data_IF_150076422577
#
_entry.id   IF_150076422577
#
_cell.length_a   1.000
_cell.length_b   1.000
_cell.length_c   1.000
_cell.angle_alpha   90.00
_cell.angle_beta   90.00
_cell.angle_gamma   90.00
#
_symmetry.space_group_name_H-M   'P 1'
#
loop_
_entity.id
_entity.type
_entity.pdbx_description
1 polymer ?
#
# COMPACT_ATOMS: atom_id res chain seq x y z
N UNK A 1 -10.91 40.17 -16.07
CA UNK A 1 -9.60 39.53 -16.22
C UNK A 1 -9.54 38.05 -16.21
N UNK A 2 -9.31 37.39 -16.66
CA UNK A 2 -9.62 36.43 -17.24
C UNK A 2 -8.73 35.10 -15.87
N UNK A 3 -9.79 33.75 -15.67
CA UNK A 3 -9.32 33.30 -14.20
C UNK A 3 -8.87 32.53 -15.53
N UNK A 4 -7.37 32.48 -14.55
CA UNK A 4 -6.11 31.96 -14.99
C UNK A 4 -6.36 30.33 -14.12
N UNK A 5 -6.73 29.33 -14.70
CA UNK A 5 -7.37 28.02 -13.71
C UNK A 5 -5.94 27.78 -13.36
N UNK A 6 -6.51 27.25 -11.90
CA UNK A 6 -5.50 26.63 -11.58
C UNK A 6 -5.25 24.86 -11.19
N UNK A 7 -6.11 24.62 -12.48
CA UNK A 7 -5.62 23.22 -13.49
C UNK A 7 -4.30 23.40 -14.15
N UNK A 8 -3.96 24.45 -14.76
CA UNK A 8 -2.73 24.75 -15.26
C UNK A 8 -1.36 24.21 -14.19
N UNK A 9 -0.94 24.15 -12.80
CA UNK A 9 -0.17 23.90 -11.92
C UNK A 9 0.25 23.24 -11.92
N UNK A 10 -0.86 22.27 -11.40
CA UNK A 10 -1.15 20.65 -10.91
C UNK A 10 -0.54 19.75 -12.26
N UNK A 11 -1.13 19.88 -13.96
CA UNK A 11 -0.44 19.25 -14.75
C UNK A 11 0.62 19.55 -15.18
N UNK A 12 1.16 20.57 -15.06
CA UNK A 12 2.59 20.98 -15.06
C UNK A 12 3.35 20.29 -14.49
N UNK A 13 2.99 19.99 -12.94
CA UNK A 13 3.73 19.08 -12.11
C UNK A 13 4.08 17.32 -12.29
N UNK A 14 2.69 17.08 -12.34
CA UNK A 14 2.44 16.17 -12.97
C UNK A 14 3.03 15.45 -14.51
N UNK A 15 3.18 16.18 -15.21
CA UNK A 15 3.92 16.98 -16.82
C UNK A 15 5.13 16.20 -16.47
N UNK A 16 6.04 17.44 -15.85
CA UNK A 16 7.45 17.37 -15.39
C UNK A 16 7.68 16.28 -14.68
N UNK A 17 7.04 15.69 -13.91
CA UNK A 17 7.47 14.02 -13.19
C UNK A 17 7.35 12.74 -13.95
N UNK A 18 6.14 13.15 -15.35
CA UNK A 18 6.10 11.54 -16.51
C UNK A 18 7.16 12.07 -17.36
N UNK A 19 7.69 13.24 -17.97
CA UNK A 19 8.58 13.50 -18.71
C UNK A 19 9.98 13.40 -18.13
N UNK A 20 10.49 13.63 -16.62
CA UNK A 20 12.01 13.42 -16.23
C UNK A 20 11.57 11.73 -16.12
N UNK A 21 11.02 10.91 -16.29
CA UNK A 21 11.32 9.83 -15.76
C UNK A 21 11.05 9.00 -17.27
N UNK A 22 10.30 9.04 -17.90
CA UNK A 22 9.66 8.26 -19.15
C UNK A 22 10.43 9.01 -20.63
N UNK A 23 11.47 9.95 -20.86
CA UNK A 23 11.94 10.71 -21.84
C UNK A 23 10.85 10.86 -23.12
N UNK A 24 9.70 11.56 -22.37
CA UNK A 24 8.82 11.89 -22.73
C UNK A 24 8.45 13.93 -23.18
N UNK A 25 8.23 14.03 -24.16
CA UNK A 25 7.51 15.48 -24.34
C UNK A 25 6.43 15.72 -23.43
N UNK A 26 6.48 17.02 -23.41
CA UNK A 26 5.73 17.86 -22.45
C UNK A 26 4.31 17.39 -23.44
N UNK A 27 4.18 17.56 -24.82
CA UNK A 27 2.91 17.16 -25.16
C UNK A 27 2.23 16.04 -24.70
N UNK A 28 3.00 14.65 -25.32
CA UNK A 28 2.83 13.33 -24.94
C UNK A 28 2.39 13.20 -23.11
N UNK A 29 3.10 13.83 -22.39
CA UNK A 29 2.88 14.03 -20.92
C UNK A 29 1.73 14.31 -20.44
N UNK A 30 0.80 15.63 -21.53
CA UNK A 30 -0.03 16.16 -20.78
C UNK A 30 -1.05 15.58 -21.93
N UNK A 31 -0.87 14.50 -23.06
CA UNK A 31 -2.10 13.72 -23.46
C UNK A 31 -2.68 12.42 -22.61
N UNK A 32 -1.04 12.16 -21.81
CA UNK A 32 -1.44 10.57 -20.88
C UNK A 32 -2.15 11.79 -19.63
N UNK A 33 -1.75 12.74 -19.29
CA UNK A 33 -2.17 12.88 -18.24
C UNK A 33 -4.07 13.23 -17.83
N UNK A 34 -4.36 13.95 -19.53
CA UNK A 34 -5.58 14.30 -19.39
C UNK A 34 -6.37 12.53 -19.77
N UNK A 35 -5.50 11.77 -20.70
CA UNK A 35 -6.69 10.38 -20.63
C UNK A 35 -6.76 10.40 -19.02
N UNK A 36 -5.74 10.13 -18.41
CA UNK A 36 -5.58 9.49 -16.67
C UNK A 36 -7.10 10.22 -16.11
N UNK A 37 -6.91 11.60 -16.13
CA UNK A 37 -8.51 12.57 -15.52
C UNK A 37 -9.49 11.81 -16.32
N UNK A 38 -9.41 11.69 -17.64
CA UNK A 38 -10.90 11.32 -18.46
C UNK A 38 -11.40 9.67 -17.25
N UNK A 39 -9.66 9.43 -17.36
CA UNK A 39 -10.63 7.38 -16.79
C UNK A 39 -10.83 7.54 -15.33
N UNK A 40 -9.87 8.67 -14.73
CA UNK A 40 -10.37 8.71 -13.39
C UNK A 40 -12.05 9.31 -13.31
N UNK A 41 -12.30 10.20 -13.48
CA UNK A 41 -13.64 10.33 -13.92
C UNK A 41 -14.77 9.32 -14.08
N UNK A 42 -14.82 8.36 -14.71
CA UNK A 42 -15.52 7.55 -14.88
C UNK A 42 -15.77 6.97 -13.84
N UNK A 43 -14.56 6.61 -13.16
CA UNK A 43 -14.70 6.03 -11.86
C UNK A 43 -15.74 6.25 -11.02
N UNK A 44 -17.15 7.02 -11.26
CA UNK A 44 -17.93 7.42 -9.95
C UNK A 44 -17.94 6.10 -8.69
N UNK A 45 -17.07 6.37 -7.52
CA UNK A 45 -17.09 5.30 -6.26
C UNK A 45 -19.09 5.54 -6.13
N UNK A 46 -19.42 4.18 -5.90
CA UNK A 46 -20.95 3.84 -5.09
C UNK A 46 -20.04 3.96 -4.18
N UNK A 47 -21.20 4.56 -3.10
CA UNK A 47 -20.69 4.70 -1.14
C UNK A 47 -21.44 3.37 -0.70
N UNK A 48 -20.67 2.24 -1.03
CA UNK A 48 -20.43 0.93 -0.30
C UNK A 48 -19.22 1.06 0.80
N UNK A 49 -19.63 0.96 2.05
CA UNK A 49 -18.56 0.62 3.01
C UNK A 49 -17.64 -0.87 2.73
N UNK A 50 -16.31 -1.00 3.04
CA UNK A 50 -15.93 -1.80 2.39
C UNK A 50 -16.15 -3.28 2.88
N UNK A 51 -16.92 -4.02 2.42
CA UNK A 51 -16.79 -6.14 3.27
C UNK A 51 -15.44 -6.60 2.97
N UNK A 52 -13.97 -5.62 2.77
CA UNK A 52 -13.24 -6.93 3.01
C UNK A 52 -12.04 -5.93 3.24
N UNK A 53 -11.24 -6.68 4.53
CA UNK A 53 -9.63 -5.94 5.00
C UNK A 53 -8.53 -7.03 4.38
N UNK A 54 -7.66 -5.96 3.58
CA UNK A 54 -6.61 -6.91 2.96
C UNK A 54 -5.11 -6.18 3.72
N UNK A 55 -4.16 -7.24 3.72
CA UNK A 55 -3.06 -7.35 3.94
C UNK A 55 -2.16 -7.50 3.16
N UNK A 56 -1.52 -6.78 2.39
CA UNK A 56 -0.34 -7.13 1.43
C UNK A 56 0.88 -6.86 1.81
N UNK A 57 1.88 -6.80 1.02
CA UNK A 57 3.22 -6.62 0.90
C UNK A 57 3.31 -5.40 0.01
N UNK A 58 4.48 -4.83 1.00
CA UNK A 58 4.79 -2.89 -0.04
C UNK A 58 5.30 -3.15 -1.28
N UNK A 59 6.37 -4.65 -1.69
CA UNK A 59 6.96 -4.66 -2.40
C UNK A 59 6.06 -5.41 -3.92
N UNK A 60 4.38 -5.53 -3.57
CA UNK A 60 3.99 -6.81 -4.36
C UNK A 60 4.04 -5.29 -5.33
N UNK A 61 4.25 -6.35 -6.48
CA UNK A 61 4.09 -5.57 -7.82
C UNK A 61 2.98 -6.04 -8.70
N UNK A 62 2.11 -6.73 -7.59
CA UNK A 62 0.53 -6.73 -8.43
C UNK A 62 -0.31 -5.89 -7.55
N UNK A 63 -1.39 -5.35 -7.66
CA UNK A 63 -2.83 -4.86 -6.62
C UNK A 63 -3.28 -6.35 -5.94
N UNK A 64 -3.33 -6.02 -4.88
CA UNK A 64 -4.33 -6.95 -4.32
C UNK A 64 -6.11 -7.06 -5.01
N UNK A 65 -6.15 -5.27 -5.37
CA UNK A 65 -7.34 -4.96 -6.05
C UNK A 65 -8.16 -5.62 -7.29
N UNK A 66 -6.33 -5.54 -7.87
CA UNK A 66 -6.83 -6.50 -9.63
C UNK A 66 -6.94 -7.98 -9.00
N UNK A 67 -5.86 -8.17 -8.37
CA UNK A 67 -6.49 -9.80 -7.81
C UNK A 67 -7.51 -10.26 -7.95
N UNK A 68 -7.61 -9.86 -6.39
CA UNK A 68 -9.30 -10.14 -5.85
C UNK A 68 -10.28 -9.82 -6.56
N UNK A 69 -10.33 -8.79 -8.27
CA UNK A 69 -11.06 -7.91 -8.57
C UNK A 69 -12.22 -6.98 -7.70
N UNK A 70 -11.99 -6.51 -7.30
CA UNK A 70 -12.75 -5.58 -6.25
C UNK A 70 -12.71 -4.35 -6.84
N UNK A 71 -14.03 -3.56 -6.43
CA UNK A 71 -14.52 -2.52 -7.21
C UNK A 71 -13.53 -1.46 -6.44
N UNK A 72 -13.48 -0.18 -6.56
CA UNK A 72 -12.82 1.10 -5.82
C UNK A 72 -14.26 1.13 -4.83
N UNK A 73 -13.70 1.13 -3.66
CA UNK A 73 -14.54 1.42 -2.25
C UNK A 73 -14.44 -0.17 -1.52
N UNK A 74 -14.88 -1.05 -2.26
CA UNK A 74 -15.29 -2.00 -1.60
C UNK A 74 -13.89 -3.28 -0.79
N UNK A 75 -12.75 -2.37 -0.91
CA UNK A 75 -12.13 -2.92 0.32
C UNK A 75 -11.49 -2.04 0.99
N UNK A 76 -10.72 -2.27 2.26
CA UNK A 76 -9.80 -1.53 2.77
C UNK A 76 -8.08 -2.44 2.80
N UNK A 77 -7.78 -1.65 2.08
CA UNK A 77 -6.17 -2.45 1.95
C UNK A 77 -4.86 -1.79 3.46
N UNK A 78 -4.19 -2.75 3.58
CA UNK A 78 -3.13 -2.22 4.63
C UNK A 78 -2.09 -2.75 3.37
N UNK A 79 -0.94 -2.47 3.71
CA UNK A 79 0.33 -2.67 2.98
C UNK A 79 1.04 -2.07 3.82
N UNK A 80 2.15 -3.12 4.01
CA UNK A 80 3.47 -3.43 5.22
C UNK A 80 4.55 -3.93 4.87
N UNK A 81 5.45 -4.17 5.05
CA UNK A 81 6.96 -5.45 5.30
C UNK A 81 6.42 -6.31 5.25
N UNK A 82 6.38 -7.54 4.19
CA UNK A 82 5.78 -8.79 4.05
C UNK A 82 4.86 -9.26 4.68
N UNK A 83 3.76 -8.70 4.55
CA UNK A 83 2.12 -8.30 4.69
C UNK A 83 1.56 -9.05 6.21
N UNK A 84 2.88 -8.93 7.10
CA UNK A 84 3.04 -9.50 8.40
C UNK A 84 1.88 -8.63 9.31
N UNK A 85 1.03 -9.54 9.79
CA UNK A 85 -0.44 -9.09 10.95
C UNK A 85 0.81 -8.99 12.39
N UNK A 86 0.46 -8.08 13.49
CA UNK A 86 1.53 -8.13 13.92
C UNK A 86 0.32 -8.56 15.65
N UNK A 87 0.36 -9.54 16.78
CA UNK A 87 -0.32 -10.23 17.59
C UNK A 87 -0.87 -8.81 18.40
N UNK A 88 -1.99 -8.39 19.17
CA UNK A 88 -2.70 -7.51 19.85
C UNK A 88 -1.80 -7.07 20.75
N UNK A 89 -0.99 -5.75 20.92
CA UNK A 89 -0.27 -5.01 21.37
C UNK A 89 -0.59 -3.76 21.37
N UNK A 90 -0.66 -2.55 22.53
CA UNK A 90 -1.27 -1.52 22.61
C UNK A 90 -0.64 -0.81 22.36
N UNK A 91 0.81 -1.25 22.90
CA UNK A 91 1.75 -0.57 22.48
C UNK A 91 3.09 -0.27 21.72
N UNK A 92 2.73 -1.36 20.86
CA UNK A 92 3.31 -1.74 19.72
C UNK A 92 2.62 -2.13 18.26
N UNK A 93 3.27 -1.41 17.50
CA UNK A 93 2.20 -1.92 15.71
C UNK A 93 1.22 -0.98 15.94
N UNK A 94 0.94 0.00 16.21
CA UNK A 94 0.07 0.92 16.46
C UNK A 94 -0.87 1.55 15.00
N UNK A 95 -0.07 1.27 13.76
CA UNK A 95 -0.70 1.52 12.80
C UNK A 95 -1.39 0.26 12.06
N UNK A 96 -0.71 -0.98 12.47
CA UNK A 96 -1.49 -2.00 11.96
C UNK A 96 -2.66 -2.52 12.74
N UNK A 97 -2.74 -2.63 14.08
CA UNK A 97 -3.90 -2.70 14.70
C UNK A 97 -4.99 -1.55 14.87
N UNK A 98 -4.69 0.18 14.59
CA UNK A 98 -5.62 0.85 13.91
C UNK A 98 -6.58 0.57 12.90
N UNK A 99 -5.43 -0.20 11.60
CA UNK A 99 -6.33 -0.75 10.54
C UNK A 99 -7.22 -1.59 10.52
N UNK A 100 -7.20 -2.55 11.74
CA UNK A 100 -7.83 -3.82 11.89
C UNK A 100 -8.91 -3.19 13.03
N UNK A 101 -9.00 -2.32 13.81
CA UNK A 101 -9.63 -1.68 14.41
C UNK A 101 -11.08 -1.08 14.00
N UNK A 102 -10.14 0.02 12.78
CA UNK A 102 -11.21 0.83 12.17
C UNK A 102 -12.34 -0.03 10.60
N UNK A 103 -11.35 -1.09 10.36
CA UNK A 103 -11.79 -1.85 9.31
C UNK A 103 -13.41 -2.70 10.22
N UNK A 104 -12.86 -3.37 11.36
CA UNK A 104 -13.57 -3.88 11.69
C UNK A 104 -14.52 -3.42 13.02
N UNK A 105 -14.32 -2.64 13.22
CA UNK A 105 -15.41 -1.91 14.54
C UNK A 105 -15.68 -0.57 13.68
N UNK A 106 -15.22 0.36 13.09
CA UNK A 106 -15.90 1.41 12.71
C UNK A 106 -16.26 1.20 11.34
N UNK A 107 -16.23 0.98 10.54
CA UNK A 107 -16.32 0.39 8.18
C UNK A 107 -17.05 -0.69 8.75
N UNK A 108 -17.20 -1.84 9.80
CA UNK A 108 -18.16 -2.83 9.52
C UNK A 108 -17.86 -3.81 8.30
N UNK A 109 -16.43 -4.20 8.53
CA UNK A 109 -15.72 -5.08 7.20
C UNK A 109 -16.62 -6.81 7.85
N UNK A 110 -17.43 -7.41 7.28
CA UNK A 110 -18.18 -8.00 8.28
C UNK A 110 -18.39 -9.39 7.05
N UNK A 111 -17.11 -9.87 5.97
CA UNK A 111 -17.14 -10.62 5.09
C UNK A 111 -16.09 -11.48 5.52
N UNK A 112 -14.86 -10.65 4.80
CA UNK A 112 -13.24 -11.52 4.64
C UNK A 112 -12.53 -10.29 5.20
N UNK A 113 -11.49 -10.95 6.15
CA UNK A 113 -10.40 -10.33 5.91
C UNK A 113 -9.18 -11.27 5.67
N UNK A 114 -8.08 -11.10 4.71
CA UNK A 114 -7.42 -11.43 4.01
C UNK A 114 -6.04 -11.28 4.23
N UNK A 115 -4.98 -12.23 4.59
CA UNK A 115 -3.71 -12.11 4.40
C UNK A 115 -2.97 -12.79 2.55
N UNK A 116 -2.43 -11.89 1.98
CA UNK A 116 -2.61 -12.23 1.09
C UNK A 116 -0.43 -12.07 0.60
N UNK A 117 0.07 -13.20 0.58
CA UNK A 117 1.47 -12.80 0.02
C UNK A 117 1.18 -13.10 -1.50
N UNK A 118 2.12 -11.92 -1.94
CA UNK A 118 2.54 -11.83 -3.90
C UNK A 118 3.57 -12.37 -3.77
N UNK A 119 4.26 -13.35 -4.45
CA UNK A 119 5.63 -13.55 -4.86
C UNK A 119 5.47 -14.43 -6.15
N UNK A 120 7.31 -14.65 -6.67
CA UNK A 120 7.38 -15.31 -7.81
C UNK A 120 7.36 -16.66 -7.76
N UNK A 121 8.23 -17.16 -6.08
CA UNK A 121 8.63 -18.57 -5.58
C UNK A 121 9.60 -18.82 -6.02
N UNK A 122 10.26 -18.85 -6.90
CA UNK A 122 11.27 -18.99 -7.61
C UNK A 122 12.76 -18.00 -7.50
N UNK A 123 13.62 -17.97 -7.49
CA UNK A 123 14.86 -17.61 -7.67
C UNK A 123 15.08 -17.11 -9.22
N UNK A 124 14.53 -16.04 -9.56
CA UNK A 124 15.14 -15.59 -10.59
C UNK A 124 16.16 -15.11 -10.34
N UNK A 125 17.62 -14.84 -11.52
CA UNK A 125 18.75 -13.41 -10.88
C UNK A 125 18.77 -12.18 -10.45
N UNK A 126 17.51 -11.97 -9.95
CA UNK A 126 17.18 -10.31 -10.18
C UNK A 126 16.51 -10.52 -8.56
N UNK A 127 16.73 -9.82 -7.91
CA UNK A 127 16.68 -9.38 -5.98
C UNK A 127 14.84 -9.37 -5.83
N UNK A 128 14.08 -9.38 -7.02
CA UNK A 128 12.77 -8.78 -6.60
C UNK A 128 11.44 -9.63 -7.61
N UNK A 129 11.74 -11.08 -7.40
CA UNK A 129 10.92 -12.15 -7.70
C UNK A 129 10.03 -12.42 -6.28
N UNK A 130 11.18 -12.13 -5.30
CA UNK A 130 10.50 -12.73 -3.72
C UNK A 130 9.96 -11.34 -3.10
N UNK A 131 9.54 -11.50 -1.91
CA UNK A 131 9.00 -10.61 -0.82
C UNK A 131 10.45 -10.29 0.43
N UNK A 132 10.84 -9.45 -0.30
CA UNK A 132 12.52 -8.87 0.32
C UNK A 132 12.45 -8.62 1.83
N UNK A 133 10.90 -8.81 2.29
CA UNK A 133 10.70 -8.44 3.99
C UNK A 133 10.63 -10.08 4.56
N UNK A 134 10.61 -10.92 3.27
CA UNK A 134 10.42 -12.19 3.87
C UNK A 134 12.09 -13.09 3.68
N UNK A 135 12.59 -12.23 2.57
CA UNK A 135 14.06 -12.58 2.61
C UNK A 135 14.67 -12.24 4.03
N UNK A 136 14.71 -10.90 4.40
CA UNK A 136 15.61 -10.37 5.19
C UNK A 136 14.67 -10.94 6.55
N UNK A 137 13.71 -11.75 7.13
CA UNK A 137 13.42 -12.53 7.87
C UNK A 137 14.13 -13.71 8.01
N UNK A 138 14.30 -14.31 6.87
CA UNK A 138 15.20 -15.77 6.61
C UNK A 138 16.54 -15.31 6.83
N UNK A 139 16.97 -14.54 6.95
CA UNK A 139 18.66 -14.00 7.16
C UNK A 139 18.81 -13.61 8.78
N UNK A 140 17.31 -13.33 8.84
CA UNK A 140 17.30 -12.71 10.35
C UNK A 140 17.87 -13.22 11.55
N UNK A 141 19.43 -12.83 12.64
CA UNK A 141 19.72 -13.69 13.33
C UNK A 141 19.18 -14.46 15.27
N UNK A 142 17.67 -14.07 14.76
CA UNK A 142 16.94 -14.26 15.79
C UNK A 142 16.83 -13.63 17.12
N UNK A 143 16.29 -14.02 18.00
CA UNK A 143 15.58 -13.01 19.40
C UNK A 143 17.03 -12.90 20.17
N UNK A 144 17.46 -11.85 20.69
CA UNK A 144 18.68 -11.49 21.18
C UNK A 144 19.85 -10.62 20.28
N UNK A 145 19.44 -10.85 19.18
CA UNK A 145 20.69 -9.55 18.45
C UNK A 145 20.37 -8.53 18.50
N UNK A 146 22.15 -7.45 18.87
CA UNK A 146 21.66 -6.52 18.81
C UNK A 146 21.42 -5.35 17.59
N UNK A 147 20.55 -5.67 16.62
CA UNK A 147 20.25 -4.87 15.49
C UNK A 147 18.84 -3.93 15.84
N UNK A 148 19.38 -2.86 16.41
CA UNK A 148 18.19 -2.02 16.32
C UNK A 148 18.04 -0.89 15.68
N UNK A 149 17.51 -1.80 14.17
CA UNK A 149 17.30 -1.00 13.19
C UNK A 149 15.86 -1.39 12.46
N UNK A 150 14.56 -0.41 12.17
CA UNK A 150 13.32 -0.84 12.29
C UNK A 150 12.95 -2.34 11.63
N UNK A 151 13.67 -2.21 10.37
CA UNK A 151 13.38 -3.52 9.69
C UNK A 151 13.54 -4.77 10.26
N UNK A 152 14.63 -5.01 10.97
CA UNK A 152 14.78 -6.31 12.21
C UNK A 152 13.74 -6.75 13.34
N UNK A 153 13.52 -5.51 14.07
CA UNK A 153 12.61 -5.24 14.73
C UNK A 153 11.26 -5.24 14.38
N UNK A 154 10.50 -5.07 12.86
CA UNK A 154 9.15 -5.65 12.40
C UNK A 154 9.35 -7.06 12.12
N UNK A 155 10.23 -7.15 11.26
CA UNK A 155 10.72 -9.04 11.00
C UNK A 155 10.36 -9.73 11.72
N UNK A 156 11.15 -9.42 12.90
CA UNK A 156 11.02 -10.14 13.80
C UNK A 156 9.82 -10.83 14.43
N UNK A 157 8.43 -10.04 14.01
CA UNK A 157 7.08 -11.01 14.09
C UNK A 157 7.06 -11.95 13.77
N UNK A 158 7.70 -12.23 12.42
CA UNK A 158 7.96 -13.22 11.57
C UNK A 158 8.83 -14.40 12.43
N UNK A 159 9.44 -14.51 13.34
CA UNK A 159 10.71 -15.52 14.04
C UNK A 159 9.73 -16.98 14.81
N UNK A 160 8.41 -17.05 14.40
CA UNK A 160 7.55 -18.16 15.17
C UNK A 160 7.50 -18.89 13.62
N UNK A 161 7.30 -18.22 12.59
CA UNK A 161 7.12 -19.04 11.02
C UNK A 161 8.53 -19.19 10.89
N UNK A 162 9.38 -18.66 11.12
CA UNK A 162 10.79 -19.56 10.09
C UNK A 162 11.18 -20.50 11.28
N UNK A 163 11.22 -20.41 12.73
CA UNK A 163 11.35 -21.70 13.49
C UNK A 163 10.52 -22.51 12.90
N UNK A 164 9.63 -22.46 12.77
CA UNK A 164 8.28 -23.82 12.18
C UNK A 164 9.25 -24.17 10.94
N UNK A 165 9.38 -23.68 10.36
CA UNK A 165 9.92 -23.96 8.94
C UNK A 165 11.28 -24.58 8.78
N UNK A 166 12.00 -24.08 9.53
CA UNK A 166 13.57 -24.88 9.52
C UNK A 166 12.78 -26.17 10.86
N UNK A 167 12.30 -26.13 12.05
CA UNK A 167 12.01 -27.76 12.37
C UNK A 167 11.09 -28.26 11.31
N UNK A 168 10.62 -28.11 10.28
CA UNK A 168 9.93 -29.17 9.43
C UNK A 168 11.02 -29.86 8.14
N UNK A 169 12.04 -29.08 8.78
CA UNK A 169 13.12 -29.86 7.65
C UNK A 169 13.04 -29.70 6.67
N UNK A 170 12.49 -28.35 5.81
CA UNK A 170 12.13 -27.61 4.74
C UNK A 170 13.40 -27.97 3.99
N UNK A 171 13.84 -28.37 2.44
CA UNK A 171 14.70 -28.40 1.69
C UNK A 171 14.92 -26.52 1.49
N UNK A 172 16.43 -26.17 1.81
CA UNK A 172 17.31 -24.68 1.63
C UNK A 172 16.46 -23.70 0.49
N UNK A 173 16.40 -24.34 -1.07
CA UNK A 173 15.57 -24.24 -1.79
C UNK A 173 14.48 -23.67 -2.34
N UNK A 174 13.76 -24.54 -1.04
CA UNK A 174 12.56 -24.25 -0.65
C UNK A 174 11.71 -23.37 0.48
N UNK A 175 12.38 -23.11 1.27
CA UNK A 175 12.40 -22.16 2.61
C UNK A 175 11.56 -20.90 2.31
N UNK A 176 12.01 -20.56 1.12
CA UNK A 176 11.66 -18.61 1.19
C UNK A 176 10.25 -19.23 1.05
N UNK A 177 9.78 -20.06 -0.04
CA UNK A 177 7.97 -20.31 -0.19
C UNK A 177 7.43 -20.52 0.67
N UNK A 178 8.05 -21.71 1.41
CA UNK A 178 7.31 -21.96 2.54
C UNK A 178 7.16 -21.02 3.99
N UNK A 179 8.52 -20.02 3.90
CA UNK A 179 8.30 -18.94 4.74
C UNK A 179 7.22 -17.92 4.17
N UNK A 180 7.08 -17.83 2.84
CA UNK A 180 6.34 -17.16 2.52
C UNK A 180 4.75 -17.28 3.17
N UNK A 181 4.42 -18.52 3.11
CA UNK A 181 2.98 -19.45 3.22
C UNK A 181 2.68 -19.39 4.83
N UNK A 182 4.16 -19.87 5.43
CA UNK A 182 4.00 -19.60 7.08
C UNK A 182 3.86 -18.45 7.65
N UNK A 183 4.38 -17.26 7.20
CA UNK A 183 4.31 -16.14 7.52
C UNK A 183 3.04 -15.46 7.66
N UNK A 184 1.95 -15.87 6.59
CA UNK A 184 0.49 -15.42 5.79
C UNK A 184 0.11 -16.49 7.21
N UNK A 185 0.15 -17.74 7.38
CA UNK A 185 -0.65 -18.37 8.54
C UNK A 185 -0.30 -18.23 10.12
N UNK A 186 0.96 -17.45 10.38
CA UNK A 186 0.90 -16.58 11.56
C UNK A 186 0.26 -15.52 11.21
N UNK A 187 0.11 -14.69 10.63
CA UNK A 187 -0.51 -13.57 10.67
C UNK A 187 -1.81 -13.68 10.42
N UNK A 188 -2.80 -14.81 10.34
CA UNK A 188 -3.84 -15.16 10.49
C UNK A 188 -3.96 -15.45 12.06
N UNK A 189 -3.33 -16.22 12.70
CA UNK A 189 -3.17 -16.43 14.12
C UNK A 189 -3.09 -15.10 14.98
N UNK A 190 -2.65 -14.38 14.61
CA UNK A 190 -2.52 -12.69 15.31
C UNK A 190 -3.40 -12.20 14.61
N UNK A 191 -4.33 -12.26 13.75
CA UNK A 191 -5.36 -11.74 14.05
C UNK A 191 -6.73 -12.35 14.69
N UNK A 192 -6.18 -13.59 15.05
CA UNK A 192 -7.14 -14.07 15.95
C UNK A 192 -6.75 -13.75 17.27
N UNK A 193 -5.51 -12.94 17.86
CA UNK A 193 -5.43 -11.64 19.11
C UNK A 193 -6.00 -10.84 19.51
N UNK A 194 -6.68 -10.05 18.09
CA UNK A 194 -7.82 -8.95 18.47
C UNK A 194 -8.94 -9.18 18.85
N UNK A 195 -9.40 -8.46 20.19
CA UNK A 195 -10.66 -9.18 21.01
C UNK A 195 -12.06 -8.77 19.81
N UNK A 196 -11.62 -7.62 19.08
CA UNK A 196 -13.48 -7.31 18.27
C UNK A 196 -12.71 -8.42 16.66
N UNK A 197 -11.97 -9.10 16.60
CA UNK A 197 -11.79 -9.72 15.36
C UNK A 197 -12.60 -11.35 16.02
N UNK A 198 -11.77 -11.70 17.31
CA UNK A 198 -12.37 -12.54 17.24
C UNK A 198 -13.59 -12.59 17.84
N UNK A 199 -14.71 -11.52 18.55
CA UNK A 199 -16.15 -11.37 18.53
C UNK A 199 -16.78 -11.83 17.54
N UNK A 200 -16.21 -10.94 16.09
CA UNK A 200 -16.93 -11.28 14.90
C UNK A 200 -16.88 -12.26 14.27
N UNK A 201 -15.68 -13.47 14.05
CA UNK A 201 -15.53 -14.69 13.78
C UNK A 201 -16.31 -15.42 14.98
N UNK A 202 -16.93 -15.54 16.46
CA UNK A 202 -17.72 -16.51 16.96
C UNK A 202 -19.10 -16.08 16.58
N UNK A 203 -19.60 -14.75 15.97
CA UNK A 203 -20.74 -14.20 15.70
C UNK A 203 -21.03 -14.75 14.38
N UNK A 204 -19.91 -15.29 13.68
CA UNK A 204 -19.68 -15.84 12.23
C UNK A 204 -19.81 -14.66 11.37
N UNK A 205 -19.93 -13.03 11.33
CA UNK A 205 -19.79 -12.05 10.70
C UNK A 205 -18.30 -11.88 10.42
N UNK A 206 -16.98 -12.25 10.43
CA UNK A 206 -15.82 -12.24 9.80
C UNK A 206 -15.34 -13.68 9.78
N UNK A 207 -14.67 -13.83 8.46
CA UNK A 207 -14.24 -14.74 7.96
C UNK A 207 -12.55 -14.55 7.71
N UNK A 208 -11.46 -14.73 8.13
CA UNK A 208 -10.22 -15.06 7.92
C UNK A 208 -9.99 -15.74 6.89
N UNK A 209 -8.57 -15.73 5.96
CA UNK A 209 -8.37 -16.33 5.11
C UNK A 209 -6.94 -15.63 4.84
N UNK A 210 -6.13 -16.82 4.44
CA UNK A 210 -4.69 -16.69 3.74
C UNK A 210 -4.88 -17.03 2.62
N UNK A 211 -3.64 -16.03 1.65
CA UNK A 211 -3.44 -16.29 -0.03
C UNK A 211 -2.25 -16.41 -0.04
N UNK A 212 -1.96 -16.89 -1.35
CA UNK A 212 -1.06 -16.66 -1.85
C UNK A 212 -0.91 -17.09 -3.66
N UNK A 213 -0.25 -15.51 -4.11
CA UNK A 213 -0.29 -15.55 -5.73
C UNK A 213 0.86 -15.18 -6.01
N UNK A 214 0.87 -16.22 -7.14
CA UNK A 214 2.36 -16.42 -7.83
C UNK A 214 2.17 -15.07 -8.94
N UNK A 215 3.15 -14.57 -9.12
CA UNK A 215 3.21 -13.58 -9.75
C UNK A 215 3.87 -13.99 -11.37
N UNK A 216 4.63 -15.14 -11.14
CA UNK A 216 4.77 -16.03 -13.20
C UNK A 216 4.04 -16.57 -13.50
N UNK A 217 3.18 -17.36 -12.96
CA UNK A 217 2.21 -18.58 -13.35
C UNK A 217 0.70 -17.86 -13.62
N UNK A 218 0.47 -16.61 -12.68
CA UNK A 218 -0.33 -16.31 -12.26
C UNK A 218 -1.75 -17.19 -11.55
N UNK A 219 -0.84 -17.69 -10.92
CA UNK A 219 -1.71 -18.88 -10.12
C UNK A 219 -1.97 -18.66 -8.42
N UNK A 220 -3.69 -18.80 -8.04
CA UNK A 220 -3.74 -18.26 -6.71
C UNK A 220 -4.51 -19.27 -5.95
N UNK A 221 -3.20 -19.27 -4.54
CA UNK A 221 -3.88 -20.39 -3.74
C UNK A 221 -4.88 -19.67 -2.11
N UNK A 222 -6.14 -19.95 -1.91
CA UNK A 222 -6.73 -20.02 -1.06
C UNK A 222 -6.72 -20.55 0.07
N UNK A 223 -6.58 -20.26 1.48
CA UNK A 223 -6.76 -21.31 2.65
C UNK A 223 -7.75 -20.98 3.75
N UNK A 224 -8.05 -21.46 4.65
CA UNK A 224 -8.65 -21.00 6.11
C UNK A 224 -7.58 -21.62 6.88
N UNK A 225 -7.41 -21.36 8.45
CA UNK A 225 -6.26 -21.57 9.25
C UNK A 225 -6.48 -22.90 10.01
N UNK A 226 -7.54 -23.56 9.86
CA UNK A 226 -7.61 -24.91 9.54
C UNK A 226 -7.83 -25.87 8.68
N UNK A 227 -7.85 -25.57 7.57
CA UNK A 227 -7.66 -26.65 6.54
C UNK A 227 -7.25 -25.92 5.13
N UNK A 228 -6.17 -26.35 4.88
CA UNK A 228 -5.85 -26.36 3.19
C UNK A 228 -7.17 -26.66 2.77
N UNK A 229 -7.80 -25.96 1.90
CA UNK A 229 -8.46 -26.55 0.90
C UNK A 229 -7.66 -26.90 -0.04
N UNK A 230 -7.70 -28.29 -0.29
CA UNK A 230 -6.56 -28.18 -1.57
C UNK A 230 -6.78 -27.96 -2.95
N UNK A 231 -5.97 -27.59 -3.24
CA UNK A 231 -6.15 -26.51 -4.90
C UNK A 231 -7.06 -26.52 -5.15
N UNK A 232 -7.62 -25.51 -5.38
CA UNK A 232 -8.64 -24.95 -6.35
C UNK A 232 -8.27 -25.37 -8.07
N UNK A 233 -8.88 -26.34 -8.50
CA UNK A 233 -8.61 -26.65 -9.71
C UNK A 233 -9.58 -25.76 -10.08
N UNK A 234 -8.87 -24.57 -10.76
CA UNK A 234 -9.30 -23.28 -11.08
C UNK A 234 -9.83 -24.12 -12.41
N UNK A 235 -11.03 -24.07 -12.55
CA UNK A 235 -11.52 -24.23 -14.14
C UNK A 235 -10.77 -23.12 -14.51
N UNK A 236 -10.03 -23.42 -15.22
CA UNK A 236 -8.84 -22.18 -15.54
C UNK A 236 -9.88 -20.85 -16.40
N UNK A 237 -10.16 -19.98 -15.05
CA UNK A 237 -11.14 -18.95 -15.89
C UNK A 237 -10.09 -18.26 -17.35
N UNK A 238 -8.83 -18.42 -17.36
CA UNK A 238 -7.93 -18.32 -18.76
C UNK A 238 -9.00 -19.07 -20.02
N UNK A 239 -8.81 -20.79 -20.01
CA UNK A 239 -9.55 -21.61 -20.86
C UNK A 239 -10.89 -21.31 -21.35
N UNK A 240 -12.06 -21.19 -20.34
CA UNK A 240 -13.24 -21.02 -20.74
C UNK A 240 -13.02 -18.98 -21.22
N UNK A 241 -12.61 -17.95 -21.05
CA UNK A 241 -12.52 -17.17 -21.31
C UNK A 241 -11.61 -16.89 -22.84
N UNK A 242 -10.25 -18.10 -23.11
CA UNK A 242 -9.83 -17.57 -24.24
C UNK A 242 -10.72 -18.46 -25.17
N UNK A 243 -11.05 -19.68 -24.95
CA UNK A 243 -12.16 -20.25 -25.86
C UNK A 243 -13.52 -18.98 -26.35
N UNK A 244 -13.65 -18.07 -25.34
CA UNK A 244 -14.64 -17.24 -25.62
C UNK A 244 -14.23 -16.04 -26.70
N UNK A 245 -12.96 -15.85 -26.58
CA UNK A 245 -12.14 -14.91 -27.26
C UNK A 245 -11.61 -15.80 -28.59
N UNK A 246 -11.20 -16.60 -28.42
CA UNK A 246 -10.89 -17.63 -29.59
C UNK A 246 -12.81 -17.18 -30.45
N UNK A 247 -13.37 -17.62 -29.94
CA UNK A 247 -14.62 -17.59 -31.01
C UNK A 247 -14.87 -16.26 -31.23
N UNK A 248 -14.63 -15.12 -30.69
CA UNK A 248 -15.17 -13.62 -31.22
C UNK A 248 -13.98 -13.59 -31.84
N UNK A 249 -12.86 -13.82 -31.70
CA UNK A 249 -11.70 -13.29 -32.49
C UNK A 249 -11.98 -13.90 -33.98
N UNK A 250 -12.05 -15.30 -34.00
CA UNK A 250 -13.20 -16.07 -35.34
C UNK A 250 -13.90 -15.18 -35.99
N UNK A 251 -14.99 -14.79 -35.03
CA UNK A 251 -15.93 -14.21 -35.68
C UNK A 251 -15.80 -13.09 -35.94
N UNK A 252 -14.82 -12.07 -35.63
CA UNK A 252 -14.78 -10.86 -35.81
C UNK A 252 -13.66 -10.31 -36.56
N UNK A 253 -12.64 -11.04 -36.78
CA UNK A 253 -11.58 -10.84 -38.13
C UNK A 253 -11.56 -11.93 -38.89
N UNK A 254 -12.41 -12.52 -39.46
CA UNK A 254 -12.26 -13.90 -40.29
C UNK A 254 -11.07 -15.15 -39.95
N UNK A 255 -10.70 -14.98 -38.78
CA UNK A 255 -9.17 -15.85 -38.42
C UNK A 255 -9.59 -17.60 -38.48
N UNK A 256 -8.86 -18.03 -38.74
CA UNK A 256 -8.93 -19.85 -38.21
C UNK A 256 -8.78 -19.98 -36.56
N UNK A 257 -9.19 -20.75 -36.31
CA UNK A 257 -9.05 -21.28 -34.76
C UNK A 257 -7.60 -21.07 -34.68
N UNK A 258 -7.04 -21.19 -35.45
CA UNK A 258 -5.06 -21.35 -34.79
C UNK A 258 -4.64 -20.20 -35.07
N UNK A 259 -4.70 -19.65 -35.74
CA UNK A 259 -4.44 -18.37 -35.71
C UNK A 259 -5.00 -17.17 -34.86
N UNK A 260 -6.47 -17.35 -34.54
CA UNK A 260 -7.08 -16.39 -33.23
C UNK A 260 -6.72 -17.34 -31.79
N UNK A 261 -5.74 -18.67 -31.74
CA UNK A 261 -5.42 -19.20 -30.92
C UNK A 261 -3.65 -18.82 -30.56
N UNK A 262 -3.10 -18.67 -31.81
CA UNK A 262 -1.37 -18.04 -31.56
C UNK A 262 -1.87 -16.30 -31.13
N UNK A 263 -2.91 -15.41 -31.99
CA UNK A 263 -2.81 -14.52 -31.28
C UNK A 263 -3.18 -14.21 -29.70
N UNK A 264 -4.00 -15.13 -29.36
CA UNK A 264 -4.79 -14.81 -28.14
C UNK A 264 -3.02 -15.10 -27.42
N UNK A 265 -2.16 -16.39 -27.43
CA UNK A 265 -1.26 -16.99 -26.67
C UNK A 265 -0.41 -15.60 -27.19
N UNK A 266 0.06 -14.95 -27.83
CA UNK A 266 0.63 -13.91 -28.40
C UNK A 266 0.41 -12.40 -27.22
N UNK A 267 -0.68 -12.47 -27.21
CA UNK A 267 -1.79 -11.46 -26.35
C UNK A 267 -1.51 -11.35 -25.20
N UNK A 268 -1.75 -13.00 -24.52
CA UNK A 268 -1.41 -13.22 -23.45
C UNK A 268 -0.05 -13.34 -22.62
N UNK A 269 0.68 -13.48 -23.95
CA UNK A 269 2.16 -13.29 -23.53
C UNK A 269 2.32 -11.60 -23.58
N UNK A 270 1.65 -10.90 -24.10
CA UNK A 270 1.81 -9.44 -24.23
C UNK A 270 1.67 -8.94 -23.15
N UNK A 271 0.27 -9.54 -22.43
CA UNK A 271 0.14 -9.22 -21.11
C UNK A 271 0.74 -9.53 -20.11
N UNK A 272 1.32 -10.80 -20.13
CA UNK A 272 2.16 -11.72 -18.92
C UNK A 272 3.73 -10.90 -19.01
N UNK A 273 3.79 -10.59 -20.07
CA UNK A 273 5.35 -10.20 -20.84
C UNK A 273 5.23 -9.20 -20.95
N UNK A 274 4.28 -8.23 -20.30
CA UNK A 274 4.74 -6.55 -19.62
C UNK A 274 5.77 -7.40 -18.74
N UNK A 275 7.03 -7.29 -19.27
CA UNK A 275 8.13 -7.22 -18.21
C UNK A 275 8.30 -7.18 -16.85
N UNK A 276 8.15 -7.42 -16.06
CA UNK A 276 8.62 -6.49 -14.59
C UNK A 276 9.74 -6.01 -15.07
N UNK A 277 9.47 -4.05 -15.34
CA UNK A 277 11.08 -3.86 -15.38
C UNK A 277 11.40 -4.33 -14.08
N UNK A 278 12.95 -4.64 -14.48
CA UNK A 278 13.75 -5.39 -13.16
C UNK A 278 14.40 -3.99 -12.17
N UNK A 279 13.68 -3.07 -12.72
CA UNK A 279 14.20 -1.74 -11.77
C UNK A 279 13.63 -1.67 -9.94
N UNK A 280 14.27 -1.52 -9.19
CA UNK A 280 14.15 -1.26 -8.13
C UNK A 280 13.15 0.30 -8.24
N UNK A 281 12.14 0.03 -6.85
CA UNK A 281 11.24 0.91 -6.97
C UNK A 281 11.65 2.55 -7.28
N UNK A 282 11.20 3.31 -7.72
CA UNK A 282 11.96 5.01 -7.69
C UNK A 282 11.03 5.51 -6.45
N UNK A 283 10.01 5.13 -6.39
CA UNK A 283 9.38 5.61 -5.15
C UNK A 283 9.02 4.88 -3.83
N UNK A 284 8.93 5.48 -2.87
CA UNK A 284 7.92 4.61 -1.62
C UNK A 284 6.58 6.10 -1.32
N UNK A 285 5.50 5.34 -1.42
CA UNK A 285 4.60 5.52 -1.55
C UNK A 285 3.49 5.50 -0.18
N UNK A 286 3.16 6.49 0.24
CA UNK A 286 2.35 6.38 1.75
C UNK A 286 0.66 7.21 1.23
N UNK A 287 -0.16 5.87 1.16
CA UNK A 287 -2.10 6.53 0.82
C UNK A 287 -2.74 5.87 1.84
N UNK A 288 -3.71 6.52 1.81
CA UNK A 288 -4.72 5.88 2.96
C UNK A 288 -4.99 4.52 2.39
N UNK A 289 -5.64 3.55 3.63
CA UNK A 289 -6.21 2.35 3.04
C UNK A 289 -7.17 2.20 2.65
N UNK A 290 -8.32 3.26 1.96
CA UNK A 290 -8.98 3.43 1.52
C UNK A 290 -9.30 3.18 0.08
N UNK A 291 -10.07 2.00 -0.93
CA UNK A 291 -9.30 1.56 -1.96
C UNK A 291 -9.92 2.72 -2.98
N UNK A 292 -10.62 3.61 -2.97
CA UNK A 292 -10.99 4.58 -3.58
C UNK A 292 -9.96 5.52 -4.08
N UNK A 293 -8.71 5.04 -3.19
CA UNK A 293 -7.78 6.32 -3.61
C UNK A 293 -6.38 5.68 -3.70
N UNK A 294 -6.41 4.37 -4.31
CA UNK A 294 -5.13 2.95 -4.64
C UNK A 294 -3.98 4.13 -5.59
N UNK A 295 -3.35 4.63 -5.29
CA UNK A 295 -2.11 4.90 -6.41
C UNK A 295 -2.30 4.11 -7.61
N UNK A 296 -1.60 3.05 -7.32
CA UNK A 296 -1.33 2.08 -8.41
C UNK A 296 -2.55 2.78 -10.27
N UNK A 297 -4.09 3.23 -9.52
CA UNK A 297 -5.03 3.49 -10.78
C UNK A 297 -5.06 4.80 -10.34
N UNK A 298 -4.63 5.72 -9.56
CA UNK A 298 -4.92 7.24 -9.44
C UNK A 298 -3.65 7.73 -10.10
N UNK A 299 -2.23 6.99 -10.34
CA UNK A 299 -1.18 8.04 -10.94
C UNK A 299 -0.49 6.63 -12.03
N UNK A 300 -1.51 5.07 -12.22
CA UNK A 300 -0.75 4.49 -12.94
C UNK A 300 0.30 4.12 -12.87
N UNK A 301 1.07 3.70 -12.06
CA UNK A 301 2.26 3.41 -11.19
C UNK A 301 2.50 1.82 -11.79
N UNK A 302 3.24 1.27 -12.68
CA UNK A 302 3.21 0.05 -13.23
C UNK A 302 4.02 -0.79 -12.10
N UNK A 303 3.51 -2.24 -12.08
CA UNK A 303 4.37 -3.21 -11.60
C UNK A 303 6.25 -2.91 -11.17
N UNK A 304 6.34 -2.51 -9.85
CA UNK A 304 7.57 -2.12 -9.24
C UNK A 304 8.17 -1.18 -9.57
N UNK A 305 7.02 0.30 -9.97
CA UNK A 305 7.76 1.63 -10.12
C UNK A 305 7.67 2.30 -8.14
N UNK A 306 6.80 1.52 -7.51
CA UNK A 306 6.49 2.32 -6.49
C UNK A 306 6.35 0.57 -5.29
N UNK A 307 7.04 1.18 -3.88
CA UNK A 307 6.89 0.55 -2.77
C UNK A 307 5.79 1.43 -1.68
N UNK A 308 4.84 0.89 -1.56
CA UNK A 308 3.69 1.19 -1.25
C UNK A 308 3.59 0.61 0.32
N UNK A 309 3.24 1.70 0.86
CA UNK A 309 2.22 1.75 2.11
C UNK A 309 1.26 2.34 2.23
N UNK A 310 0.26 1.62 2.97
CA UNK A 310 -1.14 2.12 3.44
C UNK A 310 -1.65 1.81 4.43
N UNK A 311 -1.79 2.95 5.46
CA UNK A 311 -2.48 3.11 6.53
C UNK A 311 -3.86 4.18 6.88
N UNK A 312 -4.63 4.03 7.66
CA UNK A 312 -5.41 4.81 8.12
C UNK A 312 -4.72 6.61 7.77
N UNK A 313 -5.68 7.30 6.74
CA UNK A 313 -5.18 8.82 6.74
C UNK A 313 -3.80 9.25 6.46
N UNK A 314 -3.00 7.89 5.62
CA UNK A 314 -1.76 8.30 5.51
C UNK A 314 -0.80 8.67 5.81
N UNK A 315 -0.50 8.39 7.56
CA UNK A 315 -0.12 9.23 8.48
C UNK A 315 1.14 8.80 7.86
N UNK A 316 2.37 9.45 8.47
CA UNK A 316 3.40 8.92 8.70
C UNK A 316 3.78 9.76 10.24
N UNK A 317 4.28 9.01 11.02
CA UNK A 317 4.43 9.10 12.27
C UNK A 317 5.88 9.37 12.38
N UNK A 318 6.53 10.48 13.01
CA UNK A 318 8.13 10.90 13.77
C UNK A 318 8.86 9.51 14.08
N UNK A 319 9.71 9.50 14.04
CA UNK A 319 10.67 8.62 14.01
C UNK A 319 10.91 8.20 15.75
N UNK A 320 10.29 6.86 15.95
CA UNK A 320 10.09 6.09 17.44
C UNK A 320 10.08 4.57 16.51
N UNK A 321 11.11 4.19 17.52
CA UNK A 321 11.83 2.71 17.18
C UNK A 321 10.75 1.76 17.56
N UNK A 322 9.98 2.24 19.07
CA UNK A 322 9.26 1.33 19.74
C UNK A 322 7.62 1.09 18.97
N UNK A 323 6.87 2.57 19.07
CA UNK A 323 5.50 2.63 18.73
C UNK A 323 5.48 2.51 16.96
N UNK A 324 6.48 2.95 16.73
CA UNK A 324 6.04 3.01 14.91
C UNK A 324 6.96 2.26 13.72
N UNK A 325 7.30 1.03 14.42
CA UNK A 325 7.99 0.29 13.70
C UNK A 325 7.66 -0.19 12.46
N UNK A 326 6.18 -0.60 12.03
CA UNK A 326 5.72 -1.11 10.78
C UNK A 326 6.49 0.19 10.06
N UNK A 327 5.69 1.15 10.19
CA UNK A 327 6.14 2.36 9.31
C UNK A 327 7.72 2.82 9.45
N UNK A 328 8.55 2.53 10.21
CA UNK A 328 9.75 2.84 10.16
C UNK A 328 10.85 2.56 9.35
N UNK A 329 10.15 0.78 9.63
CA UNK A 329 10.69 -0.04 8.93
C UNK A 329 10.36 0.05 7.29
N UNK A 330 9.42 0.62 6.87
CA UNK A 330 8.96 0.98 5.59
C UNK A 330 9.66 1.80 4.48
N UNK A 331 9.98 2.63 5.59
CA UNK A 331 10.93 3.90 5.27
C UNK A 331 12.32 3.55 5.10
N UNK A 332 12.54 2.40 6.62
CA UNK A 332 14.49 2.46 6.39
C UNK A 332 14.61 1.65 5.16
N UNK A 333 13.89 0.21 4.57
CA UNK A 333 13.78 -0.43 4.01
C UNK A 333 14.01 0.27 2.52
N UNK A 334 12.84 1.18 2.13
CA UNK A 334 12.66 1.94 1.20
C UNK A 334 13.98 2.83 0.42
N UNK A 335 14.82 3.26 1.88
CA UNK A 335 15.33 4.42 1.44
C UNK A 335 16.91 3.92 1.60
N UNK A 336 17.15 3.08 2.67
CA UNK A 336 18.56 2.49 2.96
C UNK A 336 18.50 1.23 1.90
N UNK A 337 17.83 0.48 1.88
CA UNK A 337 17.80 -0.80 0.91
C UNK A 337 17.75 -0.82 -0.47
N UNK A 338 16.33 -0.44 -1.22
CA UNK A 338 16.13 0.11 -2.46
C UNK A 338 16.52 1.29 -2.93
N UNK A 339 16.67 2.52 -1.88
CA UNK A 339 17.55 3.16 -2.37
C UNK A 339 16.70 4.42 -3.75
N UNK A 340 15.45 4.25 -2.91
CA UNK A 340 13.97 5.09 -3.63
C UNK A 340 14.44 7.03 -3.55
N UNK A 341 14.02 7.00 -4.65
CA UNK A 341 14.35 9.29 -4.77
C UNK A 341 13.19 9.96 -4.47
N UNK A 342 12.25 9.21 -3.62
CA UNK A 342 10.88 10.17 -3.82
C UNK A 342 10.20 9.43 -2.94
N UNK A 343 9.90 10.30 -1.95
CA UNK A 343 8.81 9.49 -1.20
C UNK A 343 7.33 10.62 -1.49
N UNK A 344 6.13 10.16 -1.92
CA UNK A 344 5.30 10.48 -1.98
C UNK A 344 4.03 10.33 -0.67
N UNK A 345 3.72 11.06 0.08
CA UNK A 345 2.25 11.39 0.56
C UNK A 345 1.32 11.66 0.27
N UNK A 346 0.20 10.45 0.01
CA UNK A 346 -1.02 11.32 -0.56
C UNK A 346 -1.89 11.18 0.11
N UNK A 347 -2.45 12.47 0.69
CA UNK A 347 -4.17 12.70 1.25
C UNK A 347 -5.32 12.20 0.04
N UNK A 348 -6.21 12.55 0.55
CA UNK A 348 -7.48 12.70 -0.45
C UNK A 348 -9.08 12.82 0.31
N UNK A 349 -9.74 13.34 -0.55
CA UNK A 349 -10.90 14.22 -0.13
C UNK A 349 -11.59 12.54 0.81
N UNK A 350 -12.48 13.54 1.68
CA UNK A 350 -13.78 12.72 2.71
C UNK A 350 -12.89 12.17 3.59
N UNK A 351 -11.71 11.94 3.72
CA UNK A 351 -10.99 10.62 4.59
C UNK A 351 -11.56 10.54 6.02
N UNK A 352 -11.97 9.09 6.24
CA UNK A 352 -12.68 8.71 7.23
C UNK A 352 -11.70 8.78 8.61
N UNK A 353 -10.73 8.74 8.75
CA UNK A 353 -9.38 8.90 9.70
C UNK A 353 -9.40 10.41 9.88
N UNK A 354 -9.13 11.02 9.14
CA UNK A 354 -9.01 12.41 9.30
C UNK A 354 -10.60 13.15 9.85
N UNK A 355 -11.40 12.49 9.25
CA UNK A 355 -12.76 12.88 9.85
C UNK A 355 -12.64 12.53 11.02
N UNK A 356 -12.14 11.36 11.60
CA UNK A 356 -12.06 10.95 12.90
C UNK A 356 -11.26 12.15 14.15
N UNK A 357 -10.12 12.38 13.17
CA UNK A 357 -9.08 13.31 14.06
C UNK A 357 -9.71 14.58 14.20
N UNK A 358 -10.63 14.98 13.12
CA UNK A 358 -11.43 16.08 13.46
C UNK A 358 -11.95 16.12 14.71
N UNK A 359 -13.13 14.84 14.72
CA UNK A 359 -13.90 14.26 16.07
C UNK A 359 -13.47 14.24 17.25
N UNK A 360 -11.97 13.92 17.49
CA UNK A 360 -11.96 13.51 18.41
C UNK A 360 -11.86 14.76 19.62
N UNK A 361 -12.05 14.00 21.10
CA UNK A 361 -12.69 14.84 21.88
C UNK A 361 -11.64 15.59 22.86
N UNK A 362 -12.30 16.67 23.46
CA UNK A 362 -10.76 17.31 23.70
C UNK A 362 -10.35 17.10 25.15
N UNK A 363 -11.72 16.34 25.72
CA UNK A 363 -10.97 15.85 27.41
C UNK A 363 -10.00 14.92 27.38
N UNK A 364 -9.05 14.29 26.21
CA UNK A 364 -8.62 13.06 26.31
C UNK A 364 -9.58 11.78 26.87
N UNK A 365 -10.82 11.40 25.98
CA UNK A 365 -11.56 10.62 26.36
C UNK A 365 -11.21 9.98 25.00
N UNK A 366 -10.80 8.46 24.91
CA UNK A 366 -10.18 7.61 23.67
C UNK A 366 -11.71 6.49 23.57
N UNK A 367 -12.08 6.48 22.54
CA UNK A 367 -13.02 5.34 21.80
C UNK A 367 -13.32 4.50 21.64
N UNK A 368 -11.77 3.86 20.98
CA UNK A 368 -10.88 3.19 20.55
C UNK A 368 -9.99 2.65 20.78
N UNK A 369 -9.46 1.31 20.73
CA UNK A 369 -8.13 1.11 21.65
C UNK A 369 -6.82 1.48 20.48
N UNK A 370 -6.73 1.67 19.22
CA UNK A 370 -5.96 1.87 18.50
C UNK A 370 -6.23 3.24 17.72
N UNK A 371 -7.43 3.04 17.09
CA UNK A 371 -7.93 4.08 16.20
C UNK A 371 -7.51 5.57 16.48
N UNK A 372 -8.02 5.76 17.66
CA UNK A 372 -7.81 7.12 18.35
C UNK A 372 -6.50 7.54 18.21
N UNK A 373 -5.62 6.70 19.57
CA UNK A 373 -4.27 6.40 19.32
C UNK A 373 -3.46 7.28 17.99
N UNK A 374 -3.81 5.97 17.24
CA UNK A 374 -3.52 6.63 15.71
C UNK A 374 -3.29 7.83 15.38
N UNK A 375 -4.87 8.46 15.15
CA UNK A 375 -4.92 9.51 14.45
C UNK A 375 -4.57 10.65 14.95
N UNK A 376 -4.02 10.27 16.09
CA UNK A 376 -3.52 11.74 17.26
C UNK A 376 -2.12 11.89 16.58
N UNK A 377 -1.57 11.28 15.82
CA UNK A 377 -0.29 11.58 15.37
C UNK A 377 -0.34 13.33 14.37
N UNK A 378 -1.85 13.24 13.87
CA UNK A 378 -2.37 14.05 13.04
C UNK A 378 -2.68 15.96 13.96
N UNK A 379 -2.56 15.76 15.59
CA UNK A 379 -2.90 16.71 16.55
C UNK A 379 -2.50 17.79 15.95
N UNK A 380 -0.95 17.79 15.88
CA UNK A 380 0.08 18.88 15.37
C UNK A 380 -1.22 19.96 14.02
N UNK A 381 -1.69 18.78 13.26
CA UNK A 381 -2.16 19.51 12.03
C UNK A 381 -3.34 20.02 12.10
N UNK A 382 -4.74 19.51 12.59
CA UNK A 382 -5.63 19.57 13.89
C UNK A 382 -5.13 21.13 14.22
N UNK A 383 -4.40 21.38 15.17
CA UNK A 383 -4.37 22.75 16.35
C UNK A 383 -3.81 23.42 14.84
N UNK A 384 -3.31 23.16 14.00
CA UNK A 384 -2.87 24.62 12.96
C UNK A 384 -3.89 24.80 12.07
N UNK A 385 -5.18 24.08 11.83
CA UNK A 385 -5.74 24.55 11.25
C UNK A 385 -6.98 25.42 11.64
N UNK A 386 -7.16 24.78 13.04
CA UNK A 386 -8.22 25.56 13.88
C UNK A 386 -7.54 26.59 14.39
N UNK A 387 -6.33 26.79 14.69
CA UNK A 387 -5.91 28.29 14.74
C UNK A 387 -5.71 29.23 13.77
N UNK A 388 -5.61 28.99 12.25
CA UNK A 388 -6.17 29.80 11.12
C UNK A 388 -7.39 30.22 11.43
N UNK A 389 -8.21 29.79 11.69
CA UNK A 389 -9.66 30.22 11.84
C UNK A 389 -10.17 29.57 10.62
N UNK A 390 -10.02 28.64 10.04
CA UNK A 390 -10.64 27.72 8.61
C UNK A 390 -12.29 27.92 8.64
N UNK A 391 -13.36 28.27 8.08
CA UNK A 391 -14.70 27.82 8.36
C UNK A 391 -14.62 26.11 8.53
N UNK A 392 -15.74 26.12 9.45
CA UNK A 392 -15.85 24.35 9.58
C UNK A 392 -16.43 23.40 8.70
N UNK A 393 -17.02 23.66 7.40
CA UNK A 393 -17.01 23.22 6.22
C UNK A 393 -16.05 22.84 5.53
N UNK A 394 -15.12 23.39 5.40
CA UNK A 394 -13.84 23.65 4.44
C UNK A 394 -12.58 22.81 5.72
N UNK A 395 -12.81 22.80 7.17
CA UNK A 395 -11.69 22.37 8.04
C UNK A 395 -11.11 21.07 7.52
N UNK A 396 -11.93 19.66 7.14
CA UNK A 396 -11.92 18.54 7.11
C UNK A 396 -10.68 18.98 5.43
N UNK A 397 -11.06 19.17 4.35
CA UNK A 397 -10.28 19.37 3.50
C UNK A 397 -9.17 19.78 3.60
N UNK A 398 -8.91 20.91 4.24
CA UNK A 398 -8.01 21.70 4.89
C UNK A 398 -6.72 20.80 6.22
N UNK A 399 -7.52 20.00 6.62
CA UNK A 399 -7.10 18.92 7.63
C UNK A 399 -6.37 17.59 6.67
N UNK A 400 -7.54 17.24 5.65
CA UNK A 400 -6.51 16.23 4.83
C UNK A 400 -5.65 16.99 4.38
N UNK A 401 -5.38 17.77 3.81
CA UNK A 401 -3.78 18.72 3.12
C UNK A 401 -2.95 18.58 4.29
N UNK A 402 -3.27 19.41 5.25
CA UNK A 402 -2.23 19.62 6.36
C UNK A 402 -2.05 18.56 7.13
N UNK A 403 -2.38 17.39 7.05
CA UNK A 403 -2.15 16.52 7.65
C UNK A 403 -0.62 15.31 6.52
N UNK A 404 -0.81 15.60 5.50
CA UNK A 404 0.42 15.28 4.74
C UNK A 404 1.27 16.15 4.31
N UNK A 405 1.38 17.29 4.87
CA UNK A 405 2.36 18.80 5.41
C UNK A 405 2.75 17.95 6.66
N UNK A 406 2.26 17.41 7.34
CA UNK A 406 3.22 16.92 8.73
C UNK A 406 3.62 15.72 8.42
N UNK A 407 2.91 14.92 7.72
CA UNK A 407 3.80 13.55 7.79
C UNK A 407 4.77 14.00 6.92
N UNK A 408 5.53 14.98 5.73
CA UNK A 408 6.13 15.06 5.06
C UNK A 408 7.11 15.81 6.33
N UNK A 409 6.87 16.61 6.87
CA UNK A 409 7.90 17.31 8.29
C UNK A 409 8.08 16.12 9.20
N UNK A 410 7.33 14.94 9.46
CA UNK A 410 7.82 13.75 10.16
C UNK A 410 8.75 12.85 9.21
N UNK A 411 8.40 12.37 8.20
CA UNK A 411 9.60 12.46 7.22
C UNK A 411 11.12 12.70 7.45
N UNK A 412 11.21 13.80 7.73
CA UNK A 412 12.58 14.60 8.07
C UNK A 412 13.00 14.27 9.10
N UNK A 413 12.82 13.10 10.39
CA UNK A 413 12.78 12.94 11.63
C UNK A 413 13.49 11.95 11.53
N UNK A 414 13.72 11.04 10.62
CA UNK A 414 14.00 9.95 10.21
C UNK A 414 15.71 10.25 9.43
N UNK A 415 16.98 9.95 10.56
CA UNK A 415 18.08 10.37 10.09
C UNK A 415 18.30 10.30 9.00
N UNK A 416 18.35 8.54 7.73
CA UNK A 416 18.84 8.40 6.40
C UNK A 416 18.04 9.29 5.52
N UNK A 417 16.58 9.36 6.22
CA UNK A 417 15.54 10.34 4.74
C UNK A 417 16.20 12.12 5.15
N UNK A 418 17.01 12.63 6.19
CA UNK A 418 17.10 13.80 6.09
C UNK A 418 19.04 13.91 5.73
N UNK A 419 19.62 12.90 5.87
CA UNK A 419 20.72 12.38 4.95
C UNK A 419 20.33 12.47 3.62
N UNK A 420 19.47 11.41 2.96
CA UNK A 420 19.47 11.57 1.82
C UNK A 420 18.84 12.45 0.86
N UNK A 421 18.12 13.77 1.51
CA UNK A 421 17.53 15.29 1.30
C UNK A 421 18.73 16.15 1.10
N UNK A 422 19.94 15.67 2.11
CA UNK A 422 21.10 17.04 2.20
C UNK A 422 22.03 16.59 0.85
N UNK A 423 21.78 15.01 0.54
CA UNK A 423 22.74 14.56 -0.49
C UNK A 423 21.93 14.83 -1.70
N UNK A 424 20.90 15.37 -1.90
CA UNK A 424 19.81 15.61 -3.15
C UNK A 424 19.59 14.24 -4.03
N UNK A 425 19.47 13.54 -3.06
CA UNK A 425 18.90 12.19 -3.43
C UNK A 425 17.82 11.69 -3.67
N UNK A 426 17.02 12.90 -2.55
CA UNK A 426 15.37 12.00 -1.89
C UNK A 426 15.01 13.04 -1.66
N UNK A 427 13.51 13.34 -3.12
CA UNK A 427 12.53 14.23 -2.71
C UNK A 427 11.51 13.55 -1.77
N UNK A 428 10.86 15.04 -0.68
CA UNK A 428 9.74 14.63 -0.22
C UNK A 428 8.87 15.68 -1.38
N UNK A 429 7.32 14.63 -1.44
CA UNK A 429 6.25 15.00 -2.00
C UNK A 429 5.40 15.07 -1.25
N UNK A 430 4.06 15.91 -1.66
CA UNK A 430 3.00 16.15 -0.87
C UNK A 430 2.08 15.87 -2.44
N UNK A 431 0.98 15.37 -1.64
CA UNK A 431 -0.29 14.96 -2.97
C UNK A 431 -1.68 14.91 -2.47
N UNK A 432 -2.83 15.37 -3.03
CA UNK A 432 -4.09 15.47 -2.05
C UNK A 432 -4.86 14.87 -3.63
N UNK A 433 -5.62 13.68 -3.33
CA UNK A 433 -6.85 13.55 -4.30
C UNK A 433 -7.96 13.41 -4.03
N UNK A 434 -8.91 14.60 -4.62
CA UNK A 434 -10.11 14.69 -4.69
C UNK A 434 -10.85 13.47 -5.50
N UNK A 435 -11.43 12.74 -4.74
CA UNK A 435 -12.26 11.42 -5.50
C UNK A 435 -13.62 12.05 -6.04
N UNK A 436 -14.50 13.12 -5.48
CA UNK A 436 -14.98 13.64 -5.53
C UNK A 436 -15.22 14.69 -7.09
N UNK A 437 -14.19 15.13 -7.04
CA UNK A 437 -14.25 15.97 -8.66
C UNK A 437 -12.79 15.32 -9.66
N UNK A 438 -12.25 14.07 -9.47
CA UNK A 438 -11.60 13.48 -9.87
C UNK A 438 -10.36 14.55 -9.91
N UNK A 439 -9.91 14.86 -9.21
CA UNK A 439 -8.49 16.43 -9.18
C UNK A 439 -7.30 15.60 -8.49
N UNK A 440 -6.21 15.52 -8.66
CA UNK A 440 -4.93 15.84 -8.16
C UNK A 440 -4.20 17.24 -7.66
N UNK A 441 -4.10 17.17 -6.98
CA UNK A 441 -2.92 18.52 -6.45
C UNK A 441 -1.37 18.03 -6.01
N UNK A 442 -0.58 18.50 -6.31
CA UNK A 442 0.94 17.72 -6.00
C UNK A 442 1.80 19.04 -5.65
N UNK A 443 2.76 18.89 -4.93
CA UNK A 443 3.70 19.98 -4.12
C UNK A 443 4.70 18.96 -3.98
N UNK A 444 6.00 20.23 -3.61
CA UNK A 444 7.48 19.29 -3.37
C UNK A 444 7.71 20.04 -2.03
N UNK A 445 8.05 19.47 -0.74
CA UNK A 445 8.76 20.40 -0.02
C UNK A 445 9.77 20.42 -0.01
N UNK A 446 10.12 22.24 0.04
CA UNK A 446 11.17 22.37 -0.19
C UNK A 446 12.01 22.68 1.54
N UNK A 447 13.12 22.25 1.43
CA UNK A 447 13.74 22.37 2.47
C UNK A 447 14.94 23.77 2.01
N UNK A 448 15.01 24.51 3.01
CA UNK A 448 16.41 25.26 2.97
C UNK A 448 16.90 25.30 4.50
N UNK A 449 18.46 24.69 4.23
CA UNK A 449 19.14 25.69 5.18
C UNK A 449 18.95 27.21 5.49
N UNK A 450 17.95 28.01 6.68
CA UNK A 450 18.59 29.31 6.73
C UNK A 450 20.17 29.34 7.19
N UNK A 451 20.65 30.76 6.95
CA UNK A 451 21.80 31.18 7.93
C UNK A 451 21.89 31.05 9.27
N UNK A 452 22.26 31.26 9.92
CA UNK A 452 22.99 30.91 11.58
C UNK A 452 21.93 32.29 11.48
N UNK A 453 21.36 32.22 12.54
CA UNK A 453 20.85 33.24 13.51
C UNK A 453 21.90 33.50 14.97
N UNK A 454 22.29 34.53 14.42
CA UNK A 454 23.41 34.98 14.89
C UNK A 454 23.13 35.94 16.29
N UNK A 455 23.10 35.19 17.33
CA UNK A 455 22.56 36.43 18.37
C UNK A 455 23.71 37.35 19.25
N UNK A 456 23.79 38.51 18.93
CA UNK A 456 25.04 39.54 18.96
C UNK A 456 24.32 40.33 20.53
#
# INVERSE_FOLDING_TARGET
MARDSVSGVAIQGLRKLLSEKEDLDDAAAASKIEKLTLELQGQKSHASDPAFLVFACSDSRKSPTFILNFKPGEAFVVRNIANLVPPFNKLRYSGVGAAIEYAVSVLGVNKYCFTLQISSGEHFGHRHGRCGGIERLMEHPGYGSVHFDFVDDWVQIGLPAKSKVIAQGVPADQQLEALEKEAVNLSLVNLQTYPYVQEKISERKLAIRGGYYNLVNGSFELWEEVRRVDKMAGVSVSEVAIQGLKKLLSEKEDLDDVAAGAKIEKLTLELQGQKSHSSDPAFLVFACSDSRVSPTFILNFKPGEAFMVRNIANLVPPFNQIRYSGVGAAIEYAVSVLGVENILVIGHSRCGGIKRLMELPGDGSVHFDFVDDWVQIGLPAKSKVVAQGVPADQQLEALEKEAVNLSLVNLQTYPYVKEKISEKKLALRGGYYNFVNGSFELWELKTCISPPIIIE
#
